data_IF_601733205961
#
_entry.id   IF_601733205961
#
_cell.length_a   1.000
_cell.length_b   1.000
_cell.length_c   1.000
_cell.angle_alpha   90.00
_cell.angle_beta   90.00
_cell.angle_gamma   90.00
#
_symmetry.space_group_name_H-M   'P 1'
#
loop_
_entity.id
_entity.type
_entity.pdbx_description
1 polymer ?
#
# COMPACT_ATOMS: atom_id res chain seq x y z
N UNK A 1 9.36 26.49 39.00
CA UNK A 1 8.71 25.41 39.11
C UNK A 1 8.63 24.70 37.60
N UNK A 2 9.48 23.20 37.88
CA UNK A 2 9.56 22.36 36.30
C UNK A 2 8.79 21.15 37.33
N UNK A 3 7.31 21.02 37.57
CA UNK A 3 7.10 19.53 37.55
C UNK A 3 6.04 18.97 36.13
N UNK A 4 7.03 18.37 35.18
CA UNK A 4 6.64 17.75 35.01
C UNK A 4 7.68 16.86 34.35
N UNK A 5 7.76 16.11 35.50
CA UNK A 5 8.84 14.69 35.81
C UNK A 5 7.88 13.93 36.39
N UNK A 6 7.78 12.70 36.02
CA UNK A 6 7.28 11.17 35.96
C UNK A 6 5.14 10.94 35.72
N UNK A 7 5.41 10.58 34.58
CA UNK A 7 4.08 9.99 34.16
C UNK A 7 5.06 8.46 33.45
N UNK A 8 5.03 7.55 33.77
CA UNK A 8 5.28 6.21 34.08
C UNK A 8 4.86 6.14 31.96
N UNK A 9 6.00 5.90 31.64
CA UNK A 9 6.18 5.01 29.49
C UNK A 9 5.00 4.37 29.71
N UNK A 10 3.93 3.98 28.88
CA UNK A 10 3.20 3.42 28.53
C UNK A 10 3.48 2.19 27.57
N UNK A 11 4.99 1.86 26.91
CA UNK A 11 5.18 1.47 26.01
C UNK A 11 5.79 -0.22 26.39
N UNK A 12 5.46 -0.76 27.23
CA UNK A 12 6.09 -2.17 27.01
C UNK A 12 5.46 -3.33 26.97
N UNK A 13 4.85 -3.97 26.28
CA UNK A 13 4.33 -5.25 26.25
C UNK A 13 5.06 -6.73 27.24
N UNK A 14 4.47 -7.07 27.79
CA UNK A 14 4.16 -8.15 28.75
C UNK A 14 4.45 -9.74 27.90
N UNK A 15 5.56 -10.59 28.10
CA UNK A 15 5.69 -11.87 27.32
C UNK A 15 4.62 -12.25 27.13
N UNK A 16 3.07 -12.19 27.81
CA UNK A 16 2.22 -12.57 27.78
C UNK A 16 1.05 -12.19 26.70
N UNK A 17 1.20 -10.68 26.39
CA UNK A 17 0.76 -10.14 25.42
C UNK A 17 1.28 -10.43 23.79
N UNK A 18 3.16 -10.68 24.51
CA UNK A 18 4.15 -10.99 22.76
C UNK A 18 3.29 -12.06 22.42
N UNK A 19 3.37 -13.66 23.07
CA UNK A 19 2.81 -14.58 22.94
C UNK A 19 1.08 -14.72 22.23
N UNK A 20 0.43 -13.95 23.01
CA UNK A 20 -0.75 -13.62 22.56
C UNK A 20 -0.59 -13.13 21.03
N UNK A 21 -0.30 -12.30 20.29
CA UNK A 21 -0.07 -11.08 19.47
C UNK A 21 0.43 -12.65 18.38
N UNK A 22 1.62 -13.31 19.14
CA UNK A 22 2.32 -14.06 17.91
C UNK A 22 1.18 -15.64 17.18
N UNK A 23 0.48 -15.89 18.68
CA UNK A 23 -0.51 -17.18 18.05
C UNK A 23 -1.63 -16.55 17.27
N UNK A 24 -2.04 -15.51 17.90
CA UNK A 24 -3.35 -14.69 16.58
C UNK A 24 -2.82 -14.44 15.04
N UNK A 25 -1.47 -13.37 15.08
CA UNK A 25 -0.92 -13.71 13.85
C UNK A 25 -0.41 -15.16 13.23
N UNK A 26 -0.08 -16.12 13.93
CA UNK A 26 -0.02 -17.99 13.12
C UNK A 26 -1.05 -18.38 12.64
N UNK A 27 -1.63 -17.87 13.72
CA UNK A 27 -3.43 -18.72 13.33
C UNK A 27 -4.13 -18.12 11.65
N UNK A 28 -3.83 -16.58 11.67
CA UNK A 28 -4.46 -15.55 10.67
C UNK A 28 -3.68 -16.41 9.48
N UNK A 29 -2.74 -16.62 9.94
CA UNK A 29 -1.58 -16.97 8.17
C UNK A 29 -1.64 -18.36 8.07
N UNK A 30 -2.38 -19.14 8.55
CA UNK A 30 -2.12 -21.13 8.79
C UNK A 30 -0.82 -21.14 9.15
N UNK A 31 -0.55 -20.57 9.43
CA UNK A 31 0.85 -21.24 9.95
C UNK A 31 1.22 -21.91 11.59
N UNK A 32 2.46 -22.32 11.74
CA UNK A 32 2.88 -22.30 13.29
C UNK A 32 3.55 -21.05 13.49
N UNK A 33 3.57 -21.04 14.74
CA UNK A 33 4.27 -19.93 15.59
C UNK A 33 6.06 -20.19 15.21
N UNK A 34 6.63 -19.17 15.09
CA UNK A 34 8.23 -18.55 14.95
C UNK A 34 9.13 -19.40 15.91
N UNK A 35 9.99 -19.31 15.76
CA UNK A 35 11.46 -19.69 16.46
C UNK A 35 11.57 -19.18 17.94
N UNK A 36 11.14 -17.47 17.69
CA UNK A 36 11.31 -16.53 19.09
C UNK A 36 9.91 -16.90 19.79
N UNK A 37 8.64 -17.41 19.17
CA UNK A 37 7.45 -17.45 20.05
C UNK A 37 7.70 -18.84 20.43
N UNK A 38 7.99 -20.08 20.23
CA UNK A 38 8.51 -21.03 20.42
C UNK A 38 9.32 -21.08 21.82
N UNK A 39 10.46 -20.47 21.78
CA UNK A 39 11.56 -20.22 22.51
C UNK A 39 10.96 -19.39 24.23
N UNK A 40 10.39 -18.35 23.83
CA UNK A 40 9.02 -17.52 24.78
C UNK A 40 8.14 -18.82 25.72
N UNK A 41 7.60 -19.55 24.85
CA UNK A 41 6.77 -20.31 26.07
C UNK A 41 7.24 -21.51 26.74
N UNK A 42 8.47 -21.90 25.53
CA UNK A 42 9.11 -23.36 25.95
C UNK A 42 9.71 -22.61 27.45
N UNK A 43 11.00 -21.18 27.75
CA UNK A 43 11.18 -20.88 28.81
C UNK A 43 9.92 -20.37 29.80
N UNK A 44 8.54 -20.19 30.10
CA UNK A 44 8.05 -20.27 31.04
C UNK A 44 7.54 -21.66 31.38
N UNK A 45 7.62 -22.78 30.54
CA UNK A 45 7.56 -24.20 30.92
C UNK A 45 8.26 -25.16 31.40
N UNK A 46 9.31 -24.66 31.32
CA UNK A 46 10.70 -25.76 30.77
C UNK A 46 10.78 -26.18 33.27
N UNK A 47 10.82 -27.72 33.00
CA UNK A 47 11.38 -27.83 34.59
C UNK A 47 12.82 -27.97 34.82
N UNK A 48 13.42 -26.26 34.85
CA UNK A 48 14.98 -26.27 35.16
C UNK A 48 15.62 -27.12 33.80
N UNK A 49 16.73 -26.81 34.58
CA UNK A 49 18.43 -27.12 33.27
C UNK A 49 18.25 -28.18 32.75
N UNK A 50 17.83 -29.77 33.26
CA UNK A 50 17.77 -31.09 32.57
C UNK A 50 16.72 -31.58 32.24
N UNK A 51 15.34 -30.69 31.81
CA UNK A 51 14.06 -30.21 31.06
C UNK A 51 15.10 -30.47 29.64
N UNK A 52 14.00 -31.02 28.61
CA UNK A 52 13.65 -30.83 27.16
C UNK A 52 13.63 -29.64 26.45
N UNK A 53 12.52 -29.18 27.24
CA UNK A 53 12.36 -27.81 27.00
C UNK A 53 13.02 -27.23 27.48
N UNK A 54 13.97 -27.22 28.59
CA UNK A 54 15.65 -26.07 28.74
C UNK A 54 16.03 -26.55 27.51
N UNK A 55 16.46 -27.14 27.29
CA UNK A 55 17.15 -27.74 25.67
C UNK A 55 16.88 -27.00 24.47
N UNK A 56 15.56 -26.63 24.28
CA UNK A 56 14.78 -26.36 23.03
C UNK A 56 14.85 -24.65 23.71
N UNK A 57 14.55 -24.08 24.92
CA UNK A 57 14.70 -22.67 25.19
C UNK A 57 16.49 -21.76 24.84
N UNK A 58 17.31 -22.85 25.60
CA UNK A 58 18.59 -22.35 25.72
C UNK A 58 19.47 -22.68 24.56
N UNK A 59 18.95 -23.95 23.10
CA UNK A 59 19.68 -23.99 22.01
C UNK A 59 19.33 -24.06 21.09
N UNK A 60 18.05 -24.45 20.96
CA UNK A 60 16.79 -25.01 20.14
C UNK A 60 17.13 -26.25 19.69
N UNK A 61 17.61 -27.13 20.39
CA UNK A 61 17.25 -28.12 20.20
C UNK A 61 16.18 -29.24 20.55
N UNK A 62 16.10 -30.24 20.03
CA UNK A 62 14.45 -30.69 20.13
C UNK A 62 14.69 -31.82 20.14
N UNK A 63 14.63 -32.60 21.88
CA UNK A 63 14.70 -34.10 21.51
C UNK A 63 13.23 -34.47 22.01
N UNK A 64 12.72 -35.05 20.20
CA UNK A 64 10.97 -34.67 19.81
C UNK A 64 10.13 -35.50 21.22
N UNK A 65 10.69 -37.00 21.36
CA UNK A 65 10.36 -37.58 22.20
C UNK A 65 9.96 -36.98 23.40
N UNK A 66 11.31 -36.61 24.61
CA UNK A 66 10.94 -35.98 25.69
C UNK A 66 10.47 -34.71 25.59
N UNK A 67 10.47 -33.70 24.55
CA UNK A 67 9.83 -32.61 24.95
C UNK A 67 8.38 -32.31 24.29
N UNK A 68 7.73 -33.36 23.94
CA UNK A 68 6.57 -33.90 23.15
C UNK A 68 6.04 -34.37 25.00
N UNK A 69 6.33 -35.32 25.31
CA UNK A 69 6.03 -35.62 26.65
C UNK A 69 6.20 -34.57 27.77
N UNK A 70 7.34 -33.43 28.38
CA UNK A 70 6.46 -32.38 28.62
C UNK A 70 5.85 -31.43 28.02
N UNK A 71 5.70 -31.24 27.48
CA UNK A 71 4.92 -30.68 26.57
C UNK A 71 3.51 -31.24 27.20
N UNK A 72 2.71 -32.54 26.76
CA UNK A 72 1.43 -33.05 27.19
C UNK A 72 1.60 -33.30 29.06
N UNK A 73 2.12 -33.38 29.83
CA UNK A 73 2.22 -33.35 31.21
C UNK A 73 1.94 -32.11 31.47
N UNK A 74 2.43 -30.87 30.68
CA UNK A 74 2.09 -29.13 31.09
C UNK A 74 0.50 -29.07 31.06
N UNK A 75 0.38 -29.32 29.70
CA UNK A 75 -0.77 -29.52 29.31
C UNK A 75 -1.61 -29.94 29.98
N UNK A 76 -1.69 -31.28 30.92
CA UNK A 76 -2.85 -32.19 31.48
C UNK A 76 -2.77 -31.45 32.70
N UNK A 77 -1.50 -30.63 33.03
CA UNK A 77 -1.64 -29.83 34.60
C UNK A 77 -2.20 -28.54 34.35
N UNK A 78 -2.22 -28.11 33.36
CA UNK A 78 -2.52 -26.45 33.21
C UNK A 78 -3.69 -26.06 33.73
N UNK A 79 -3.94 -25.29 34.78
CA UNK A 79 -4.84 -24.57 35.44
C UNK A 79 -5.77 -23.55 34.29
N UNK A 80 -5.11 -23.28 33.01
CA UNK A 80 -6.38 -21.81 32.45
C UNK A 80 -6.42 -22.85 31.03
N UNK A 81 -7.45 -22.32 30.24
CA UNK A 81 -7.62 -22.91 28.49
C UNK A 81 -5.91 -21.87 28.24
N UNK A 82 -6.18 -21.09 28.46
CA UNK A 82 -5.03 -19.81 27.84
C UNK A 82 -3.14 -20.28 28.00
N UNK A 83 -3.35 -20.99 29.46
CA UNK A 83 -2.36 -21.75 29.05
C UNK A 83 -2.28 -23.04 28.62
N UNK A 84 -3.55 -23.64 28.41
CA UNK A 84 -3.24 -25.22 26.73
C UNK A 84 -3.35 -24.90 25.73
N UNK A 85 -3.56 -23.31 25.47
CA UNK A 85 -3.61 -23.05 24.12
C UNK A 85 -2.04 -22.57 23.78
N UNK A 86 -1.24 -22.23 24.64
CA UNK A 86 0.22 -21.63 24.33
C UNK A 86 0.62 -22.96 24.15
N UNK A 87 0.43 -23.79 24.74
CA UNK A 87 1.04 -25.28 25.17
C UNK A 87 0.87 -26.37 23.67
N UNK A 88 -0.23 -26.11 23.30
CA UNK A 88 -0.85 -26.90 21.65
C UNK A 88 -0.11 -25.72 20.83
N UNK A 89 0.64 -24.52 21.16
CA UNK A 89 1.00 -23.87 19.87
C UNK A 89 2.48 -24.18 19.57
N UNK A 90 3.18 -24.63 20.80
CA UNK A 90 4.46 -24.92 21.25
C UNK A 90 4.71 -26.56 20.29
N UNK A 91 3.50 -27.21 20.80
CA UNK A 91 3.67 -28.85 20.33
C UNK A 91 2.90 -28.72 18.92
N UNK A 92 2.60 -28.12 18.20
CA UNK A 92 2.22 -28.20 16.65
C UNK A 92 3.66 -27.23 16.03
N UNK A 93 4.21 -26.52 16.59
CA UNK A 93 5.55 -26.23 16.22
C UNK A 93 6.75 -26.88 16.31
N UNK A 94 6.90 -27.81 17.69
CA UNK A 94 7.74 -28.35 17.31
C UNK A 94 7.61 -29.98 16.68
N UNK A 95 6.36 -30.40 16.15
CA UNK A 95 5.98 -31.47 15.18
C UNK A 95 6.28 -30.98 13.67
N UNK A 96 5.81 -29.68 13.66
CA UNK A 96 6.05 -28.94 12.32
C UNK A 96 7.43 -28.72 11.82
N UNK A 97 8.59 -28.63 12.67
CA UNK A 97 10.06 -28.17 12.60
C UNK A 97 10.64 -29.33 12.01
N UNK A 98 11.32 -28.75 10.81
CA UNK A 98 12.26 -30.36 9.77
C UNK A 98 13.43 -30.48 10.37
N UNK A 99 13.97 -29.52 11.47
CA UNK A 99 15.27 -29.40 12.02
C UNK A 99 14.92 -29.67 13.58
N UNK A 100 15.94 -30.70 14.14
CA UNK A 100 16.17 -30.88 15.61
C UNK A 100 17.30 -30.67 16.33
N UNK A 101 18.33 -29.93 15.89
CA UNK A 101 19.60 -30.16 15.80
C UNK A 101 19.61 -28.39 16.57
N UNK A 102 20.55 -28.48 17.24
CA UNK A 102 21.04 -26.57 17.87
C UNK A 102 20.59 -25.50 16.91
N UNK A 103 20.59 -24.60 16.87
CA UNK A 103 20.16 -23.81 15.90
C UNK A 103 21.50 -22.04 16.26
N UNK A 104 22.15 -22.44 15.52
CA UNK A 104 23.19 -20.80 15.89
C UNK A 104 22.35 -19.68 15.93
N UNK A 105 22.53 -18.67 16.76
CA UNK A 105 21.99 -17.78 17.03
C UNK A 105 20.93 -17.56 18.52
N UNK A 106 20.31 -19.19 18.24
CA UNK A 106 19.29 -19.40 18.87
C UNK A 106 19.16 -18.47 20.36
N UNK A 107 19.87 -18.05 21.36
CA UNK A 107 19.78 -17.58 22.35
C UNK A 107 19.64 -15.97 21.77
N UNK A 108 19.47 -15.48 20.79
CA UNK A 108 18.87 -13.58 20.08
C UNK A 108 17.26 -13.48 19.71
N UNK A 109 17.02 -14.95 19.20
CA UNK A 109 15.46 -14.84 19.14
C UNK A 109 14.80 -14.64 20.38
N UNK A 110 14.00 -13.66 20.32
CA UNK A 110 13.56 -12.96 21.31
C UNK A 110 11.67 -12.87 20.58
N UNK A 111 10.83 -12.88 21.39
CA UNK A 111 9.83 -12.21 20.34
C UNK A 111 10.05 -10.54 20.74
N UNK A 112 9.68 -9.54 19.52
CA UNK A 112 9.62 -8.21 19.74
C UNK A 112 8.35 -7.67 19.88
N UNK A 113 7.35 -6.55 20.01
CA UNK A 113 6.32 -5.96 20.14
C UNK A 113 6.62 -5.98 18.33
N UNK A 114 4.90 -6.05 17.97
CA UNK A 114 4.78 -5.62 16.59
C UNK A 114 5.62 -4.07 16.73
N UNK A 115 5.91 -3.96 15.33
CA UNK A 115 6.27 -2.37 15.22
C UNK A 115 5.20 -1.70 15.02
N UNK A 116 5.53 -0.34 15.83
CA UNK A 116 4.19 0.36 15.33
C UNK A 116 3.56 0.79 13.84
N UNK A 117 2.12 1.12 14.07
CA UNK A 117 1.52 1.32 13.20
C UNK A 117 2.72 1.62 11.98
N UNK A 118 2.87 1.02 10.41
CA UNK A 118 3.79 1.35 10.11
C UNK A 118 3.45 2.39 9.19
N UNK A 119 4.90 3.62 8.37
CA UNK A 119 4.32 4.32 8.31
C UNK A 119 3.21 4.93 7.24
N UNK A 120 2.51 3.68 6.81
CA UNK A 120 1.18 3.33 5.71
C UNK A 120 0.39 3.86 6.43
N UNK A 121 -0.19 3.74 7.53
CA UNK A 121 -1.12 3.89 8.16
C UNK A 121 -1.46 5.46 8.59
N UNK A 122 -0.08 5.62 8.57
CA UNK A 122 -0.01 7.46 8.66
C UNK A 122 -0.53 8.14 7.35
N UNK A 123 -1.07 7.09 6.13
CA UNK A 123 -1.39 8.30 4.80
C UNK A 123 -2.85 7.61 4.42
N UNK A 124 -3.89 8.77 4.09
CA UNK A 124 -4.98 8.70 3.61
C UNK A 124 -4.93 8.08 2.58
N UNK A 125 -6.15 6.53 2.73
CA UNK A 125 -5.75 5.90 1.39
C UNK A 125 -6.81 6.09 -0.10
N UNK A 126 -7.54 7.39 0.19
CA UNK A 126 -7.58 8.14 -0.61
C UNK A 126 -6.67 9.29 -1.35
N UNK A 127 -6.36 10.24 -0.76
CA UNK A 127 -5.32 10.89 -1.76
C UNK A 127 -3.79 10.84 -1.11
N UNK A 128 -3.46 9.80 -0.16
CA UNK A 128 -2.03 9.39 0.28
C UNK A 128 -1.22 10.72 1.43
N UNK A 129 -2.19 12.13 1.43
CA UNK A 129 -1.55 12.95 2.24
C UNK A 129 -1.44 12.18 3.52
N UNK A 130 -0.39 12.40 4.26
CA UNK A 130 -0.56 12.15 6.27
C UNK A 130 -1.97 12.28 6.74
N UNK A 131 -2.04 11.47 7.51
CA UNK A 131 -3.35 11.69 8.36
C UNK A 131 -3.74 13.20 9.41
N UNK A 132 -2.15 13.61 9.84
CA UNK A 132 -2.48 14.95 10.37
C UNK A 132 -2.37 16.23 9.43
N UNK A 133 -2.23 16.00 7.90
CA UNK A 133 -2.03 16.92 7.09
C UNK A 133 -2.99 17.82 6.54
N UNK A 134 -3.48 18.66 5.90
CA UNK A 134 -4.75 18.93 5.30
C UNK A 134 -4.50 17.83 3.79
N UNK A 135 -6.11 17.36 3.56
CA UNK A 135 -6.43 16.54 2.54
C UNK A 135 -6.86 17.36 1.18
N UNK A 136 -6.98 16.62 0.38
CA UNK A 136 -7.00 17.11 -1.14
C UNK A 136 -8.69 17.13 -0.78
N UNK A 137 -9.51 18.37 -1.70
CA UNK A 137 -10.81 18.53 -1.91
C UNK A 137 -11.09 17.51 -2.47
N UNK A 138 -12.43 16.77 -1.62
CA UNK A 138 -13.22 15.66 -2.39
C UNK A 138 -12.56 14.05 -1.58
N UNK A 139 -11.73 14.31 -0.82
CA UNK A 139 -11.16 13.24 0.30
C UNK A 139 -12.14 12.87 1.25
N UNK A 140 -12.44 11.44 1.76
CA UNK A 140 -13.68 11.61 2.55
C UNK A 140 -13.12 12.13 4.45
N UNK A 141 -11.93 12.55 4.09
CA UNK A 141 -10.87 13.26 6.10
C UNK A 141 -10.72 14.30 5.47
N UNK A 142 -11.15 14.83 4.65
CA UNK A 142 -11.03 16.79 3.99
C UNK A 142 -11.99 17.34 4.61
N UNK A 143 -11.37 18.66 4.87
CA UNK A 143 -12.12 20.19 5.61
C UNK A 143 -12.44 20.44 4.32
N UNK A 144 -13.92 20.77 4.23
CA UNK A 144 -14.75 21.59 3.11
C UNK A 144 -14.40 22.67 3.36
N UNK A 145 -13.37 23.74 2.74
CA UNK A 145 -13.22 24.85 2.66
C UNK A 145 -14.57 26.07 2.14
N UNK A 146 -14.96 26.99 2.44
CA UNK A 146 -15.63 27.38 1.96
C UNK A 146 -15.41 28.66 0.48
N UNK A 147 -14.06 29.02 1.55
CA UNK A 147 -13.53 29.81 0.15
C UNK A 147 -12.71 29.44 -0.76
N UNK A 148 -12.24 27.92 -0.35
CA UNK A 148 -11.46 27.01 -1.53
C UNK A 148 -12.95 27.05 -2.38
N UNK A 149 -14.13 26.50 -1.96
CA UNK A 149 -14.62 25.81 -2.94
C UNK A 149 -15.48 27.35 -3.93
N UNK A 150 -15.75 28.35 -3.30
CA UNK A 150 -16.08 29.89 -4.09
C UNK A 150 -15.05 30.16 -4.90
N UNK A 151 -13.72 30.06 -4.88
CA UNK A 151 -12.18 29.98 -5.86
C UNK A 151 -12.58 28.70 -7.21
N UNK A 152 -13.03 27.85 -6.75
CA UNK A 152 -13.47 26.60 -7.54
C UNK A 152 -14.42 27.40 -8.41
N UNK A 153 -15.66 27.93 -7.96
CA UNK A 153 -16.45 28.29 -8.44
C UNK A 153 -16.38 29.70 -9.50
N UNK A 154 -15.43 30.47 -9.50
CA UNK A 154 -15.00 31.46 -10.02
C UNK A 154 -13.95 30.95 -11.06
N UNK A 155 -13.09 29.71 -11.10
CA UNK A 155 -12.52 29.46 -11.96
C UNK A 155 -12.82 28.57 -13.21
N UNK A 156 -14.34 27.95 -12.42
CA UNK A 156 -15.53 27.22 -13.47
C UNK A 156 -15.86 28.33 -14.06
N UNK A 157 -16.39 29.22 -13.56
CA UNK A 157 -17.37 30.33 -14.65
C UNK A 157 -16.30 31.15 -15.41
N UNK A 158 -14.95 31.18 -14.99
CA UNK A 158 -14.30 32.04 -15.84
C UNK A 158 -13.60 31.28 -17.76
N UNK A 159 -12.85 29.78 -16.80
CA UNK A 159 -12.56 28.68 -17.87
C UNK A 159 -13.35 28.26 -18.38
N UNK A 160 -14.52 27.59 -17.87
CA UNK A 160 -15.24 26.41 -18.19
C UNK A 160 -15.54 25.38 -17.32
N UNK A 161 -16.01 24.46 -17.60
CA UNK A 161 -16.45 23.10 -16.77
C UNK A 161 -14.84 22.44 -16.95
N UNK A 162 -14.43 22.06 -18.04
CA UNK A 162 -12.75 21.60 -18.02
C UNK A 162 -12.03 21.91 -16.91
N UNK A 163 -11.78 22.80 -16.33
CA UNK A 163 -11.21 23.84 -15.49
C UNK A 163 -11.32 22.38 -13.93
N UNK A 164 -12.63 22.19 -13.83
CA UNK A 164 -13.08 21.32 -12.51
C UNK A 164 -12.55 20.25 -12.59
N UNK A 165 -12.47 19.27 -13.98
CA UNK A 165 -12.16 18.06 -13.98
C UNK A 165 -10.69 18.02 -14.08
N UNK A 166 -9.80 18.97 -14.58
CA UNK A 166 -8.36 19.37 -14.25
C UNK A 166 -8.17 19.00 -12.89
N UNK A 167 -9.20 20.20 -12.10
CA UNK A 167 -8.64 20.53 -10.55
C UNK A 167 -8.84 19.25 -9.72
N UNK A 168 -10.17 18.52 -9.99
CA UNK A 168 -10.09 17.01 -9.70
C UNK A 168 -9.24 16.21 -10.04
N UNK A 169 -8.63 15.82 -11.18
CA UNK A 169 -7.49 14.96 -11.38
C UNK A 169 -5.64 15.63 -10.84
N UNK A 170 -5.54 16.81 -10.85
CA UNK A 170 -4.34 16.81 -10.32
C UNK A 170 -4.63 17.41 -8.43
N UNK A 171 -5.67 17.61 -7.99
CA UNK A 171 -6.05 17.50 -6.69
C UNK A 171 -5.63 19.14 -6.68
N UNK A 172 -6.10 19.45 -4.59
CA UNK A 172 -5.34 20.19 -4.12
C UNK A 172 -6.04 20.49 -2.50
N UNK A 173 -4.57 21.17 -1.45
CA UNK A 173 -5.11 20.98 -0.49
C UNK A 173 -5.55 21.89 0.65
N UNK A 174 -5.12 23.26 -0.13
CA UNK A 174 -5.39 24.37 0.09
C UNK A 174 -5.33 26.00 -0.66
N UNK A 175 -5.22 26.49 -0.46
CA UNK A 175 -5.41 27.64 -1.65
C UNK A 175 -3.86 28.17 -2.32
N UNK A 176 -3.05 27.91 -2.41
CA UNK A 176 -1.70 28.07 -2.77
C UNK A 176 -1.85 26.74 -3.88
N UNK A 177 -2.04 25.76 -3.59
CA UNK A 177 -2.03 24.42 -4.74
C UNK A 177 -3.32 24.99 -5.85
N UNK A 178 -4.53 24.77 -5.11
CA UNK A 178 -5.83 25.75 -5.76
C UNK A 178 -5.08 26.61 -6.94
N UNK A 179 -4.34 27.80 -6.58
CA UNK A 179 -4.14 28.91 -7.68
C UNK A 179 -2.87 28.28 -8.43
N UNK A 180 -2.16 27.52 -7.92
CA UNK A 180 -1.11 26.92 -8.87
C UNK A 180 -1.57 25.91 -9.69
N UNK A 181 -2.71 25.19 -9.44
CA UNK A 181 -2.84 24.39 -10.32
C UNK A 181 -3.96 24.61 -11.46
N UNK A 182 -5.10 26.19 -10.75
CA UNK A 182 -5.35 26.39 -11.78
C UNK A 182 -4.52 27.28 -12.96
N UNK A 183 -3.54 28.28 -12.14
CA UNK A 183 -2.83 28.66 -13.12
C UNK A 183 -2.19 27.60 -14.58
N UNK A 184 -1.70 26.31 -14.12
CA UNK A 184 -1.00 25.72 -14.96
C UNK A 184 -2.35 24.91 -16.19
N UNK A 185 -3.27 25.32 -16.07
CA UNK A 185 -4.83 24.72 -16.67
C UNK A 185 -4.46 25.01 -17.95
N UNK A 186 -4.24 26.06 -18.54
CA UNK A 186 -4.10 26.35 -19.89
C UNK A 186 -2.66 25.71 -20.75
N UNK A 187 -1.61 25.84 -20.27
CA UNK A 187 -0.52 24.57 -20.45
C UNK A 187 -0.56 22.96 -20.47
N UNK A 188 -1.97 22.94 -19.99
CA UNK A 188 -1.95 20.99 -19.87
C UNK A 188 -3.16 20.81 -20.59
N UNK A 189 -4.15 21.66 -21.04
CA UNK A 189 -5.86 21.51 -21.82
C UNK A 189 -5.65 21.11 -23.14
N UNK A 190 -5.91 20.00 -23.53
CA UNK A 190 -5.62 19.67 -24.74
C UNK A 190 -6.56 19.90 -26.11
N UNK A 191 -8.25 19.98 -25.17
CA UNK A 191 -9.12 20.24 -25.46
C UNK A 191 -10.20 19.51 -25.31
N UNK A 192 -11.24 19.15 -26.30
CA UNK A 192 -12.47 18.35 -26.14
C UNK A 192 -12.54 17.82 -26.97
N UNK A 193 -13.23 16.81 -27.34
CA UNK A 193 -12.72 15.37 -28.48
C UNK A 193 -13.79 14.46 -28.42
N UNK A 194 -14.20 14.07 -28.92
CA UNK A 194 -15.24 13.16 -29.53
C UNK A 194 -14.55 11.44 -28.47
N UNK A 195 -13.18 11.52 -29.39
CA UNK A 195 -12.07 10.20 -28.14
C UNK A 195 -10.76 10.52 -28.33
N UNK A 196 -10.18 9.68 -27.95
CA UNK A 196 -9.10 10.38 -28.05
C UNK A 196 -8.22 9.95 -29.69
N UNK A 197 -8.95 9.02 -29.88
CA UNK A 197 -8.26 8.48 -31.46
C UNK A 197 -8.61 10.35 -32.66
N UNK A 198 -9.61 11.01 -32.51
CA UNK A 198 -9.99 11.95 -32.62
C UNK A 198 -9.11 12.79 -32.51
N UNK A 199 -8.61 13.19 -30.71
CA UNK A 199 -7.03 13.58 -31.08
C UNK A 199 -6.14 13.56 -31.80
N UNK A 200 -6.13 11.83 -32.02
CA UNK A 200 -4.60 12.21 -32.54
C UNK A 200 -4.63 12.31 -34.10
N UNK A 201 -5.86 11.82 -34.21
CA UNK A 201 -6.01 12.70 -36.08
C UNK A 201 -5.96 13.64 -35.90
N UNK A 202 -6.61 14.88 -35.33
CA UNK A 202 -6.04 16.17 -35.18
C UNK A 202 -4.40 16.70 -34.90
N UNK A 203 -4.17 15.86 -34.07
CA UNK A 203 -2.40 16.04 -33.23
C UNK A 203 -1.94 16.02 -34.92
N UNK A 204 -2.01 14.66 -35.69
CA UNK A 204 -0.98 14.37 -36.63
C UNK A 204 -1.46 15.50 -37.63
N UNK A 205 -2.57 16.03 -37.68
CA UNK A 205 -2.67 17.15 -38.85
C UNK A 205 -2.11 18.42 -38.52
N UNK A 206 -2.33 19.27 -37.13
CA UNK A 206 -1.60 20.04 -36.73
C UNK A 206 -0.08 19.94 -36.76
N UNK A 207 0.21 18.87 -35.93
CA UNK A 207 2.13 18.82 -35.92
C UNK A 207 2.65 18.76 -37.52
N UNK A 208 1.84 18.35 -38.79
CA UNK A 208 1.97 18.63 -40.11
C UNK A 208 2.51 17.43 -40.54
N UNK A 209 2.32 16.55 -39.48
CA UNK A 209 2.88 14.71 -39.49
C UNK A 209 2.05 13.87 -40.99
N UNK A 210 0.70 14.68 -41.03
CA UNK A 210 0.05 13.99 -42.08
C UNK A 210 0.36 14.48 -43.32
N UNK A 211 1.21 16.04 -43.32
CA UNK A 211 1.63 16.37 -44.58
C UNK A 211 2.56 16.06 -45.18
N UNK A 212 3.86 15.46 -44.29
CA UNK A 212 4.62 14.37 -44.45
C UNK A 212 4.64 13.36 -45.11
N UNK A 213 3.78 12.23 -44.25
CA UNK A 213 3.20 11.16 -44.81
C UNK A 213 2.74 11.43 -46.18
N UNK A 214 2.09 12.27 -46.76
CA UNK A 214 1.21 13.22 -48.43
C UNK A 214 2.84 12.99 -49.00
N UNK A 215 3.80 13.48 -48.53
CA UNK A 215 4.78 13.88 -49.59
C UNK A 215 6.33 12.35 -49.68
N UNK A 216 5.75 11.40 -48.54
CA UNK A 216 6.42 10.62 -48.98
C UNK A 216 5.43 9.35 -49.40
N UNK A 217 4.36 9.44 -49.53
CA UNK A 217 3.48 8.74 -50.37
C UNK A 217 3.61 8.67 -51.69
N UNK A 218 4.11 9.87 -52.26
CA UNK A 218 4.61 9.96 -53.34
C UNK A 218 5.76 9.14 -54.10
N UNK A 219 6.66 9.30 -53.64
CA UNK A 219 7.98 8.04 -53.91
C UNK A 219 7.41 6.56 -53.85
N UNK A 220 6.04 6.17 -53.18
CA UNK A 220 6.40 4.90 -52.94
C UNK A 220 5.17 4.63 -54.83
N UNK A 221 4.98 3.08 -55.45
CA UNK A 221 4.68 2.59 -56.29
C UNK A 221 2.84 3.02 -55.87
N UNK A 222 2.41 3.75 -56.75
CA UNK A 222 0.66 3.84 -56.93
C UNK A 222 -0.19 2.90 -56.29
N UNK A 223 -0.02 1.70 -56.20
CA UNK A 223 -0.71 1.07 -55.37
C UNK A 223 -0.59 0.56 -54.32
N UNK A 224 0.56 1.03 -53.55
CA UNK A 224 1.07 0.94 -52.32
C UNK A 224 0.83 2.55 -51.54
N UNK A 225 0.36 3.25 -52.26
CA UNK A 225 0.28 4.96 -51.99
C UNK A 225 -1.29 4.35 -50.72
N UNK A 226 -2.43 4.05 -50.86
CA UNK A 226 -3.01 3.96 -49.91
C UNK A 226 -3.71 2.91 -48.82
N UNK A 227 -1.88 2.51 -49.12
CA UNK A 227 -1.89 1.62 -47.98
C UNK A 227 -0.67 1.92 -46.70
N UNK A 228 -0.43 2.92 -46.74
CA UNK A 228 0.66 3.73 -45.98
C UNK A 228 -0.47 4.55 -45.72
N UNK A 229 -0.40 4.49 -44.23
CA UNK A 229 -1.31 5.52 -43.18
C UNK A 229 -0.65 5.40 -41.85
N UNK A 230 -1.06 6.25 -41.10
CA UNK A 230 -0.61 6.21 -39.67
C UNK A 230 -1.60 5.24 -39.05
N UNK A 231 -1.63 4.58 -37.80
CA UNK A 231 -2.07 3.88 -37.20
C UNK A 231 -2.44 4.59 -36.04
N UNK A 232 -3.54 5.28 -36.14
CA UNK A 232 -4.32 6.50 -35.07
C UNK A 232 -4.93 6.03 -33.90
N UNK A 233 -5.43 4.12 -34.13
CA UNK A 233 -5.68 3.91 -33.00
C UNK A 233 -4.40 3.22 -32.06
N UNK A 234 -3.21 2.69 -32.54
CA UNK A 234 -1.94 2.59 -31.65
C UNK A 234 -1.28 3.96 -31.46
N UNK A 235 -1.40 5.20 -31.68
CA UNK A 235 -0.95 6.46 -31.06
C UNK A 235 -1.92 6.72 -30.21
N UNK A 236 -3.54 6.62 -30.34
CA UNK A 236 -4.07 6.98 -29.33
C UNK A 236 -4.13 5.90 -28.10
N UNK A 237 -3.96 5.11 -28.24
CA UNK A 237 -3.56 3.95 -27.31
C UNK A 237 -2.67 4.46 -26.57
N UNK A 238 -0.87 4.82 -27.10
CA UNK A 238 0.24 5.13 -26.90
C UNK A 238 -0.38 6.09 -25.68
N UNK A 239 -0.93 7.05 -26.32
CA UNK A 239 -1.33 8.38 -25.57
C UNK A 239 -2.08 8.26 -23.78
N UNK A 240 -3.17 7.76 -24.56
CA UNK A 240 -4.08 6.83 -23.23
C UNK A 240 -3.25 6.42 -21.94
N UNK A 241 -2.37 5.63 -22.59
CA UNK A 241 -1.26 5.45 -21.72
C UNK A 241 -0.26 5.80 -21.03
N UNK A 242 0.30 7.17 -21.75
CA UNK A 242 1.98 7.31 -21.70
C UNK A 242 1.24 8.58 -21.06
N UNK A 243 0.68 9.52 -21.76
CA UNK A 243 0.88 10.79 -22.27
C UNK A 243 -0.60 12.23 -21.79
N UNK A 244 -1.59 10.98 -21.62
CA UNK A 244 -3.13 11.60 -22.03
C UNK A 244 -4.11 11.87 -20.82
N UNK A 245 -4.63 11.93 -19.71
CA UNK A 245 -5.80 11.76 -18.53
C UNK A 245 -6.84 12.39 -19.65
N UNK A 246 -7.71 11.77 -19.54
CA UNK A 246 -9.20 11.63 -20.42
C UNK A 246 -10.06 11.76 -18.99
N UNK A 247 -11.16 12.79 -19.21
CA UNK A 247 -12.22 12.65 -18.47
C UNK A 247 -13.30 12.62 -19.11
N UNK A 248 -14.77 11.88 -19.06
CA UNK A 248 -15.88 11.53 -20.22
C UNK A 248 -16.72 12.80 -19.66
N UNK A 249 -17.96 13.23 -20.75
CA UNK A 249 -18.86 13.94 -19.90
C UNK A 249 -19.87 13.20 -20.24
N UNK A 250 -21.01 13.22 -20.18
CA UNK A 250 -22.74 13.11 -20.47
C UNK A 250 -22.82 12.58 -21.78
N UNK A 251 -21.82 13.16 -22.88
CA UNK A 251 -22.49 13.14 -24.48
C UNK A 251 -21.26 11.71 -24.61
N UNK A 252 -20.67 11.31 -23.72
CA UNK A 252 -19.43 10.38 -24.11
C UNK A 252 -18.00 11.08 -24.92
N UNK A 253 -18.16 12.55 -24.66
CA UNK A 253 -16.72 13.23 -25.47
C UNK A 253 -15.54 13.20 -24.48
N UNK A 254 -14.59 13.73 -24.50
CA UNK A 254 -13.45 13.68 -23.36
C UNK A 254 -13.26 15.30 -23.66
N UNK A 255 -13.28 15.43 -22.53
CA UNK A 255 -11.92 16.13 -22.19
C UNK A 255 -10.36 15.94 -21.57
N UNK A 256 -9.98 16.51 -22.43
CA UNK A 256 -8.43 16.35 -22.98
C UNK A 256 -7.22 16.84 -21.38
N UNK A 257 -6.46 16.49 -20.97
CA UNK A 257 -5.04 17.03 -20.33
C UNK A 257 -3.98 15.90 -20.54
N UNK A 258 -2.40 17.14 -20.48
CA UNK A 258 -1.35 16.45 -20.62
C UNK A 258 -1.02 15.86 -18.91
N UNK A 259 -0.41 14.56 -18.86
CA UNK A 259 -0.37 13.81 -17.69
C UNK A 259 1.06 14.68 -16.80
#
# INVERSE_FOLDING_TARGET
MNEKLNQPNPEHWSDEQLIDHEIASATSEERSIGDAGARVIASQWHGGASSALYSLTSTGAIDLPQVVAEINESWANADTDYNREHLEALGAYVMARESHDPVEGWSKQWLTPPDEPTEQDDFCPACRAHISAPHSVGCPLGEEDPQLLERVEQAVTAKGIAVAHWLEYVGFRNGEELEAAINMFEDHYLGHFESIEAYAADYLIESGLEAQLDQLRQFLPEDMRQHAKWDEAGIAHDFALNTIHSVADDDGHLYLFTK
#
